data_IF_450057838770
#
_entry.id   IF_450057838770
#
_cell.length_a   1.000
_cell.length_b   1.000
_cell.length_c   1.000
_cell.angle_alpha   90.00
_cell.angle_beta   90.00
_cell.angle_gamma   90.00
#
_symmetry.space_group_name_H-M   'P 1'
#
loop_
_entity.id
_entity.type
_entity.pdbx_description
1 polymer ?
#
# COMPACT_ATOMS: atom_id res chain seq x y z
N UNK A 1 27.51 9.42 11.74
CA UNK A 1 29.29 8.56 11.04
C UNK A 1 28.55 7.77 9.88
N UNK A 2 29.83 6.92 8.93
CA UNK A 2 29.50 6.33 8.06
C UNK A 2 28.32 5.33 8.05
N UNK A 3 28.27 4.02 9.55
CA UNK A 3 27.89 3.24 9.64
C UNK A 3 25.93 3.64 9.42
N UNK A 4 25.85 5.35 10.50
CA UNK A 4 24.27 5.82 11.05
C UNK A 4 24.07 5.51 9.49
N UNK A 5 24.71 6.60 8.80
CA UNK A 5 23.93 7.11 7.34
C UNK A 5 23.36 5.76 6.33
N UNK A 6 24.23 4.69 6.52
CA UNK A 6 24.07 3.39 5.64
C UNK A 6 22.71 2.18 6.51
N UNK A 7 22.71 2.65 8.00
CA UNK A 7 21.42 1.76 8.75
C UNK A 7 20.28 3.01 8.09
N UNK A 8 19.96 4.47 8.25
CA UNK A 8 18.86 5.02 7.58
C UNK A 8 18.63 4.88 6.03
N UNK A 9 19.72 4.44 5.16
CA UNK A 9 19.21 4.25 3.63
C UNK A 9 18.50 3.19 3.94
N UNK A 10 19.10 2.18 4.78
CA UNK A 10 18.29 0.50 4.70
C UNK A 10 16.78 0.62 5.26
N UNK A 11 16.73 1.52 6.59
CA UNK A 11 15.54 1.84 6.95
C UNK A 11 14.66 2.62 6.11
N UNK A 12 14.78 3.37 5.46
CA UNK A 12 14.28 4.57 4.28
C UNK A 12 14.11 3.53 3.07
N UNK A 13 14.33 2.45 2.74
CA UNK A 13 14.55 1.96 1.99
C UNK A 13 13.10 0.56 1.97
N UNK A 14 13.79 -0.28 3.50
CA UNK A 14 12.60 -0.75 4.33
C UNK A 14 11.19 -0.02 4.21
N UNK A 15 11.17 0.97 4.71
CA UNK A 15 9.86 1.86 4.93
C UNK A 15 9.25 2.21 3.50
N UNK A 16 10.16 2.69 2.18
CA UNK A 16 9.82 2.89 1.14
C UNK A 16 9.11 2.08 0.26
N UNK A 17 9.74 0.28 0.34
CA UNK A 17 9.10 -0.82 -0.06
C UNK A 17 7.58 -0.96 0.69
N UNK A 18 7.13 -1.00 1.81
CA UNK A 18 6.44 -1.06 2.52
C UNK A 18 5.16 -0.10 2.28
N UNK A 19 5.58 1.08 1.84
CA UNK A 19 4.64 2.13 1.31
C UNK A 19 4.15 1.55 -0.03
N UNK A 20 5.11 1.04 -0.65
CA UNK A 20 5.09 1.07 -2.37
C UNK A 20 3.90 0.09 -2.69
N UNK A 21 4.37 -1.16 -1.50
CA UNK A 21 2.83 -1.93 -1.56
C UNK A 21 1.92 -1.66 -1.09
N UNK A 22 1.82 -0.75 -0.37
CA UNK A 22 0.20 0.06 -0.31
C UNK A 22 0.01 0.91 -1.10
N UNK A 23 0.56 1.71 -1.78
CA UNK A 23 0.42 3.07 -2.49
C UNK A 23 -0.06 1.86 -4.14
N UNK A 24 0.86 0.81 -4.51
CA UNK A 24 0.53 -0.01 -5.57
C UNK A 24 -1.28 -0.18 -5.68
N UNK A 25 -1.40 -0.89 -4.67
CA UNK A 25 -2.63 -1.05 -4.80
C UNK A 25 -3.90 0.25 -4.75
N UNK A 26 -3.40 0.85 -4.44
CA UNK A 26 -4.25 2.45 -4.76
C UNK A 26 -4.12 3.20 -5.96
N UNK A 27 -2.75 2.94 -6.31
CA UNK A 27 -2.41 3.27 -7.86
C UNK A 27 -3.33 2.73 -8.66
N UNK A 28 -3.58 1.36 -8.78
CA UNK A 28 -4.10 -0.16 -9.54
C UNK A 28 -5.76 0.87 -9.48
N UNK A 29 -6.01 0.56 -8.04
CA UNK A 29 -7.39 1.19 -8.00
C UNK A 29 -7.92 2.37 -8.75
N UNK A 30 -6.91 3.12 -8.23
CA UNK A 30 -7.74 4.72 -9.10
C UNK A 30 -7.39 4.97 -10.76
N UNK A 31 -6.04 4.38 -11.08
CA UNK A 31 -5.92 4.27 -11.85
C UNK A 31 -7.47 3.61 -13.11
N UNK A 32 -7.61 2.61 -12.85
CA UNK A 32 -8.96 1.67 -13.19
C UNK A 32 -10.16 2.44 -13.25
N UNK A 33 -10.77 2.56 -11.97
CA UNK A 33 -11.76 3.20 -11.35
C UNK A 33 -12.28 4.70 -11.17
N UNK A 34 -10.92 5.38 -11.52
CA UNK A 34 -10.82 6.75 -11.14
C UNK A 34 -11.65 6.60 -9.52
N UNK A 35 -11.86 6.07 -8.79
CA UNK A 35 -11.87 6.36 -7.50
C UNK A 35 -10.83 6.48 -6.22
N UNK A 36 -11.16 7.62 -5.41
CA UNK A 36 -10.45 7.89 -4.94
C UNK A 36 -10.92 6.67 -3.44
N UNK A 37 -10.35 5.62 -2.96
CA UNK A 37 -10.62 5.23 -1.95
C UNK A 37 -9.81 5.23 -0.49
N UNK A 38 -10.60 6.02 0.08
CA UNK A 38 -9.82 6.09 1.52
C UNK A 38 -9.54 4.98 2.69
N UNK A 39 -10.62 3.68 2.04
CA UNK A 39 -10.38 3.02 3.28
C UNK A 39 -9.30 1.92 2.63
N UNK A 40 -8.52 2.44 1.77
CA UNK A 40 -7.74 1.85 1.90
C UNK A 40 -6.48 1.39 2.79
N UNK A 41 -6.20 2.21 3.60
CA UNK A 41 -5.36 2.84 4.81
C UNK A 41 -6.37 1.41 5.42
N UNK A 42 -7.54 1.43 5.65
CA UNK A 42 -8.30 0.10 6.68
C UNK A 42 -7.88 -1.52 5.69
N UNK A 43 -7.84 -1.61 4.55
CA UNK A 43 -7.02 -2.80 4.11
C UNK A 43 -5.97 -3.03 4.38
N UNK A 44 -4.96 -2.24 4.83
CA UNK A 44 -3.53 -2.36 5.25
C UNK A 44 -3.77 -2.97 7.28
N UNK A 45 -4.21 -1.99 7.83
CA UNK A 45 -5.18 -2.09 8.88
C UNK A 45 -5.56 -3.70 8.96
N UNK A 46 -6.93 -4.08 8.64
CA UNK A 46 -7.17 -5.25 8.36
C UNK A 46 -6.00 -6.37 8.12
N UNK A 47 -4.99 -6.17 7.48
CA UNK A 47 -4.01 -7.56 6.60
C UNK A 47 -2.98 -7.53 7.87
N UNK A 48 -3.04 -6.24 8.51
CA UNK A 48 -1.87 -6.55 10.17
C UNK A 48 -2.76 -7.36 11.28
N UNK A 49 -3.97 -6.95 11.30
CA UNK A 49 -4.89 -7.55 12.57
C UNK A 49 -5.07 -9.45 11.98
N UNK A 50 -5.84 -9.46 10.68
CA UNK A 50 -5.86 -10.87 10.04
C UNK A 50 -4.45 -11.60 10.65
N UNK A 51 -2.79 -10.67 10.02
CA UNK A 51 -1.82 -11.71 9.95
C UNK A 51 -1.52 -11.84 11.70
N UNK A 52 -1.62 -10.97 12.46
CA UNK A 52 -1.68 -11.50 13.87
C UNK A 52 -2.69 -12.45 14.42
N UNK A 53 -4.06 -12.57 13.98
CA UNK A 53 -4.42 -14.08 14.21
C UNK A 53 -4.54 -15.10 14.12
N UNK A 54 -3.99 -15.19 12.86
CA UNK A 54 -3.29 -16.14 12.02
C UNK A 54 -2.18 -16.86 12.60
N UNK A 55 -1.04 -15.50 13.06
CA UNK A 55 0.38 -16.07 13.54
C UNK A 55 -0.22 -16.63 15.13
N UNK A 56 -1.40 -16.05 15.75
CA UNK A 56 -1.26 -16.48 16.90
C UNK A 56 -2.03 -17.57 17.37
N UNK A 57 -2.91 -18.04 16.07
CA UNK A 57 -3.75 -19.51 16.12
C UNK A 57 -2.86 -20.52 15.50
N UNK A 58 -1.84 -20.58 14.75
CA UNK A 58 -0.87 -21.35 13.98
C UNK A 58 0.41 -21.60 14.44
N UNK A 59 0.82 -20.47 14.79
CA UNK A 59 2.40 -20.28 14.71
C UNK A 59 3.29 -20.05 13.44
N UNK A 60 2.21 -19.74 12.08
CA UNK A 60 3.48 -19.83 11.18
C UNK A 60 2.98 -17.91 10.45
N UNK A 61 3.96 -17.62 10.56
CA UNK A 61 3.76 -16.37 9.35
C UNK A 61 3.64 -16.37 8.34
N UNK A 62 4.27 -17.83 7.95
CA UNK A 62 4.23 -17.59 6.32
C UNK A 62 2.84 -18.29 5.81
N UNK A 63 1.56 -18.73 6.70
CA UNK A 63 0.49 -18.92 6.88
C UNK A 63 -0.28 -17.84 6.74
N UNK A 64 -0.19 -17.04 7.49
CA UNK A 64 -0.73 -15.47 7.82
C UNK A 64 -0.40 -14.58 6.41
N UNK A 65 0.90 -14.59 5.67
CA UNK A 65 1.51 -13.96 4.74
C UNK A 65 0.53 -14.08 3.36
N UNK A 66 0.32 -15.51 3.09
CA UNK A 66 -0.80 -16.12 1.91
C UNK A 66 -2.24 -15.45 2.76
N UNK A 67 -2.43 -16.44 3.40
CA UNK A 67 -3.93 -15.82 3.82
C UNK A 67 -4.25 -14.37 4.12
N UNK A 68 -3.73 -14.30 4.99
CA UNK A 68 -4.67 -12.44 5.53
C UNK A 68 -4.90 -11.80 4.38
N UNK A 69 -3.46 -11.13 3.30
CA UNK A 69 -3.84 -11.01 1.76
C UNK A 69 -5.08 -11.51 0.92
N UNK A 70 -5.37 -12.43 1.07
CA UNK A 70 -6.28 -12.90 0.19
C UNK A 70 -7.83 -13.07 0.68
N UNK A 71 -7.68 -13.21 2.37
CA UNK A 71 -8.89 -12.74 3.21
C UNK A 71 -9.54 -10.90 2.77
N UNK A 72 -8.06 -9.97 2.57
CA UNK A 72 -8.69 -8.95 2.73
C UNK A 72 -9.29 -8.90 1.24
N UNK A 73 -8.72 -9.25 0.07
CA UNK A 73 -8.91 -9.25 -1.43
C UNK A 73 -10.37 -9.32 -1.90
N UNK A 74 -10.39 -10.72 -1.01
CA UNK A 74 -12.30 -11.14 -0.65
C UNK A 74 -12.92 -9.96 0.12
N UNK A 75 -12.74 -9.71 1.12
CA UNK A 75 -13.34 -8.49 1.76
C UNK A 75 -13.26 -7.02 1.12
N UNK A 76 -12.68 -6.45 0.08
CA UNK A 76 -12.49 -5.44 -1.06
C UNK A 76 -13.54 -5.89 -2.43
N UNK A 77 -13.26 -7.47 -2.74
CA UNK A 77 -14.48 -7.73 -3.91
C UNK A 77 -15.71 -7.72 -3.60
N UNK A 78 -16.19 -7.83 -2.24
CA UNK A 78 -17.53 -7.74 -1.27
C UNK A 78 -17.88 -6.54 -1.33
N UNK A 79 -16.89 -5.33 -1.06
CA UNK A 79 -17.36 -3.90 -1.11
C UNK A 79 -17.31 -3.30 -2.46
N UNK A 80 -16.48 -3.58 -3.18
CA UNK A 80 -16.50 -3.28 -4.55
C UNK A 80 -17.90 -3.38 -5.29
N UNK A 81 -18.51 -4.81 -5.19
CA UNK A 81 -19.51 -5.36 -5.76
C UNK A 81 -21.01 -4.63 -5.04
N UNK A 82 -20.59 -4.50 -3.83
CA UNK A 82 -22.09 -4.21 -3.34
C UNK A 82 -22.19 -3.03 -2.54
N UNK A 83 -20.99 -2.01 -2.68
CA UNK A 83 -21.27 -1.13 -1.99
C UNK A 83 -20.47 -0.05 -3.18
N UNK A 84 -19.42 -0.08 -3.89
CA UNK A 84 -19.53 1.30 -4.49
C UNK A 84 -19.28 0.82 -6.11
N UNK A 85 -19.73 0.33 -6.32
CA UNK A 85 -20.26 -0.38 -7.85
C UNK A 85 -21.39 0.62 -8.49
N UNK A 86 -22.94 0.50 -7.35
CA UNK A 86 -24.04 1.46 -7.56
C UNK A 86 -23.49 2.66 -7.21
N UNK A 87 -22.59 3.07 -6.72
CA UNK A 87 -21.66 4.62 -7.04
C UNK A 87 -21.11 5.11 -8.33
N UNK A 88 -20.73 4.52 -8.94
CA UNK A 88 -19.87 4.84 -10.44
C UNK A 88 -20.47 5.63 -11.12
N UNK A 89 -21.88 5.19 -11.13
CA UNK A 89 -22.44 6.86 -12.26
C UNK A 89 -22.86 7.40 -11.40
N UNK A 90 -22.71 7.77 -9.84
CA UNK A 90 -23.12 9.11 -8.89
C UNK A 90 -21.93 10.26 -9.19
N UNK A 91 -21.37 11.19 -8.26
CA UNK A 91 -20.85 12.01 -8.20
C UNK A 91 -19.77 11.94 -7.21
N UNK A 92 -18.39 12.00 -7.65
CA UNK A 92 -17.27 11.12 -7.22
C UNK A 92 -17.23 11.56 -5.54
N UNK A 93 -17.86 12.40 -5.29
CA UNK A 93 -18.30 12.32 -3.66
C UNK A 93 -18.14 11.94 -2.83
N UNK A 94 -19.52 10.94 -3.56
CA UNK A 94 -20.23 10.30 -3.18
C UNK A 94 -19.50 8.89 -3.00
N UNK A 95 -18.59 8.46 -3.53
CA UNK A 95 -17.45 7.70 -3.40
C UNK A 95 -16.88 7.69 -2.11
N UNK A 96 -16.39 8.91 -2.25
CA UNK A 96 -15.61 9.82 -1.28
C UNK A 96 -15.95 9.48 0.29
N UNK A 97 -17.03 9.85 0.70
CA UNK A 97 -17.78 9.82 1.75
C UNK A 97 -18.41 8.27 1.76
N UNK A 98 -18.67 7.42 1.09
CA UNK A 98 -18.91 5.84 1.60
C UNK A 98 -17.39 5.14 1.94
N UNK A 99 -16.24 5.35 1.25
CA UNK A 99 -15.00 5.39 1.70
C UNK A 99 -14.81 5.62 2.87
N UNK A 100 -14.84 6.68 3.04
CA UNK A 100 -14.40 7.47 4.56
C UNK A 100 -15.27 7.32 5.52
N UNK A 101 -16.47 6.86 5.30
CA UNK A 101 -17.48 5.74 6.37
C UNK A 101 -16.60 4.64 6.64
N UNK A 102 -16.06 3.74 5.87
CA UNK A 102 -15.51 2.59 5.68
C UNK A 102 -14.22 2.16 7.04
N UNK A 103 -13.39 3.83 6.91
CA UNK A 103 -12.49 4.04 7.68
C UNK A 103 -13.22 3.45 9.43
N UNK A 104 -14.13 4.32 9.67
CA UNK A 104 -14.41 4.05 11.09
C UNK A 104 -14.95 2.93 11.79
N UNK A 105 -15.73 2.36 10.12
CA UNK A 105 -16.32 1.21 10.48
C UNK A 105 -15.82 -0.25 10.55
N UNK A 106 -14.26 0.17 9.74
CA UNK A 106 -13.40 -1.16 10.27
C UNK A 106 -12.28 -0.96 11.43
N UNK A 107 -12.45 0.73 11.89
CA UNK A 107 -11.05 0.80 13.19
C UNK A 107 -12.23 0.09 14.27
N UNK A 108 -13.55 0.77 13.92
CA UNK A 108 -14.28 0.18 15.33
C UNK A 108 -14.98 -1.47 15.55
N UNK A 109 -14.61 -2.03 14.46
CA UNK A 109 -14.67 -3.26 14.08
C UNK A 109 -13.41 -3.94 14.33
N UNK A 110 -12.32 -3.26 14.26
CA UNK A 110 -10.90 -4.06 14.63
C UNK A 110 -10.48 -4.03 16.12
N UNK A 111 -11.12 -2.54 16.97
CA UNK A 111 -11.52 -2.67 18.35
C UNK A 111 -12.43 -3.53 18.70
N UNK A 112 -13.58 -3.83 18.13
CA UNK A 112 -14.19 -4.70 19.01
C UNK A 112 -13.68 -5.57 19.08
N UNK A 113 -13.37 -6.66 18.24
CA UNK A 113 -13.13 -7.82 17.55
C UNK A 113 -11.39 -8.43 18.40
N UNK A 114 -10.48 -7.02 18.74
CA UNK A 114 -8.98 -7.30 19.24
C UNK A 114 -8.64 -6.53 20.36
N UNK A 115 -9.72 -5.36 20.72
CA UNK A 115 -9.55 -4.11 21.39
C UNK A 115 -8.87 -3.03 20.66
N UNK A 116 -8.42 -1.79 21.45
CA UNK A 116 -8.26 -0.68 21.48
C UNK A 116 -6.61 -0.88 21.97
N UNK A 117 -5.84 -1.98 21.69
CA UNK A 117 -4.35 -1.96 22.64
C UNK A 117 -3.55 -1.80 20.99
N UNK A 118 -2.35 -1.34 21.46
CA UNK A 118 -0.94 -1.85 20.66
C UNK A 118 -1.00 -3.40 21.05
N UNK A 119 -0.26 -3.79 19.36
CA UNK A 119 -0.45 -5.64 19.75
C UNK A 119 0.97 -5.64 18.69
N UNK A 120 1.84 -6.13 19.26
CA UNK A 120 3.52 -6.36 18.56
C UNK A 120 3.27 -7.58 18.07
N UNK A 121 3.87 -7.40 16.83
CA UNK A 121 3.50 -8.65 15.87
C UNK A 121 4.82 -9.53 15.99
N UNK A 122 5.53 -10.65 16.55
CA UNK A 122 6.63 -10.86 16.69
C UNK A 122 7.34 -11.75 15.21
N UNK A 123 8.36 -11.08 14.41
CA UNK A 123 9.00 -11.80 13.91
C UNK A 123 9.37 -13.04 13.52
N UNK A 124 9.24 -13.73 12.54
CA UNK A 124 9.40 -15.11 11.88
C UNK A 124 10.55 -15.34 12.36
N UNK A 125 11.24 -16.80 13.20
CA UNK A 125 12.21 -17.27 13.73
C UNK A 125 13.10 -17.20 12.82
N UNK A 126 13.11 -17.00 11.63
CA UNK A 126 14.68 -16.98 10.26
C UNK A 126 15.07 -15.69 10.57
N UNK A 127 14.43 -14.81 10.38
CA UNK A 127 14.67 -13.36 10.88
C UNK A 127 14.57 -12.56 11.94
N UNK A 128 14.47 -13.36 12.69
CA UNK A 128 14.48 -12.43 14.53
C UNK A 128 15.91 -12.23 15.24
N UNK A 129 16.71 -12.26 14.35
CA UNK A 129 18.14 -12.35 14.49
C UNK A 129 18.46 -10.40 13.77
N UNK A 130 19.41 -10.45 13.68
CA UNK A 130 20.37 -9.12 13.38
C UNK A 130 21.91 -9.41 12.94
N UNK A 131 22.12 -8.64 11.48
CA UNK A 131 23.39 -9.02 10.60
C UNK A 131 23.84 -7.49 10.58
N UNK A 132 25.33 -7.41 10.84
CA UNK A 132 26.33 -6.16 10.91
C UNK A 132 26.89 -6.22 9.99
N UNK A 133 26.37 -5.06 9.07
CA UNK A 133 26.96 -4.89 7.52
C UNK A 133 27.23 -3.47 7.71
N UNK A 134 28.75 -3.17 6.82
CA UNK A 134 29.56 -1.86 7.26
C UNK A 134 30.07 -1.41 8.64
N UNK A 135 29.30 -2.23 9.72
CA UNK A 135 29.55 -1.38 11.28
C UNK A 135 28.42 -1.09 11.32
N UNK A 136 27.26 -1.36 11.13
CA UNK A 136 25.72 -0.87 11.34
C UNK A 136 25.10 -2.08 11.80
N UNK A 137 24.76 -2.57 12.81
CA UNK A 137 23.17 -3.36 13.41
C UNK A 137 21.95 -3.46 12.42
N UNK A 138 21.65 -4.44 11.92
CA UNK A 138 20.24 -4.22 11.06
C UNK A 138 19.35 -5.45 11.53
N UNK A 139 18.25 -5.54 11.94
CA UNK A 139 17.43 -6.44 11.88
C UNK A 139 16.96 -7.22 10.89
N UNK A 140 17.60 -8.36 10.49
CA UNK A 140 17.26 -9.01 9.41
C UNK A 140 15.75 -9.58 8.92
N UNK A 141 15.09 -9.04 9.35
CA UNK A 141 13.85 -9.01 9.23
C UNK A 141 13.41 -7.56 8.21
N UNK A 142 14.40 -6.50 8.33
CA UNK A 142 14.30 -5.53 7.32
C UNK A 142 14.96 -5.62 6.03
N UNK A 143 15.73 -6.41 5.80
CA UNK A 143 16.41 -7.04 4.70
C UNK A 143 15.35 -8.02 4.09
N UNK A 144 14.87 -8.66 4.89
CA UNK A 144 13.61 -9.71 4.66
C UNK A 144 12.72 -8.50 3.46
N UNK A 145 12.10 -8.08 4.25
CA UNK A 145 10.81 -6.92 3.71
C UNK A 145 11.72 -5.84 2.52
N UNK A 146 12.99 -5.78 2.53
CA UNK A 146 13.73 -5.14 1.63
C UNK A 146 13.38 -6.30 0.04
N UNK A 147 14.02 -6.90 0.52
CA UNK A 147 14.19 -8.42 -0.75
C UNK A 147 13.17 -8.66 -1.36
N UNK A 148 11.67 -9.07 -0.20
CA UNK A 148 10.62 -9.61 -0.53
C UNK A 148 9.95 -8.37 -1.45
N UNK A 149 9.59 -7.78 -0.58
CA UNK A 149 8.58 -6.19 -1.80
C UNK A 149 9.38 -5.76 -2.92
N UNK A 150 10.21 -5.73 -3.00
CA UNK A 150 11.60 -5.84 -4.36
C UNK A 150 10.89 -6.86 -5.57
N UNK A 151 10.56 -8.04 -5.08
CA UNK A 151 10.59 -9.41 -4.93
C UNK A 151 8.93 -9.32 -6.15
N UNK A 152 8.01 -9.01 -4.79
CA UNK A 152 6.78 -7.94 -5.46
C UNK A 152 6.71 -7.16 -6.80
N UNK A 153 7.38 -6.13 -6.45
CA UNK A 153 7.67 -5.14 -7.63
C UNK A 153 7.69 -5.60 -8.66
N UNK A 154 8.89 -6.66 -8.94
CA UNK A 154 9.26 -6.71 -9.84
C UNK A 154 7.89 -8.34 -10.55
N UNK A 155 7.62 -9.32 -9.97
CA UNK A 155 6.87 -9.77 -9.64
C UNK A 155 5.07 -9.07 -10.69
N UNK A 156 4.73 -8.06 -9.91
CA UNK A 156 3.74 -6.50 -10.83
C UNK A 156 4.03 -6.18 -11.78
N UNK A 157 5.28 -5.57 -12.21
CA UNK A 157 5.89 -5.30 -13.30
C UNK A 157 5.77 -6.05 -14.67
N UNK A 158 6.27 -7.91 -14.31
CA UNK A 158 5.49 -8.13 -15.18
C UNK A 158 4.18 -8.82 -15.52
N UNK A 159 3.49 -8.66 -14.15
CA UNK A 159 1.91 -9.10 -13.94
C UNK A 159 1.42 -8.28 -15.23
N UNK A 160 1.25 -7.19 -15.15
CA UNK A 160 0.82 -5.80 -15.38
C UNK A 160 1.17 -5.31 -17.29
N UNK A 161 2.59 -5.53 -17.38
CA UNK A 161 3.84 -5.35 -18.76
C UNK A 161 3.24 -6.67 -19.52
N UNK A 162 3.57 -7.71 -19.03
CA UNK A 162 3.54 -8.65 -19.98
C UNK A 162 2.80 -10.03 -19.84
N UNK A 163 1.67 -9.75 -19.31
CA UNK A 163 0.56 -10.66 -19.57
C UNK A 163 -0.79 -10.05 -19.79
N UNK A 164 -1.76 -11.17 -20.29
CA UNK A 164 -3.11 -11.11 -21.11
C UNK A 164 -3.67 -10.35 -19.83
N UNK A 165 -3.47 -10.60 -18.64
CA UNK A 165 -4.52 -9.57 -17.87
C UNK A 165 -4.21 -8.36 -17.29
N UNK A 166 -2.44 -7.70 -17.36
CA UNK A 166 -1.96 -6.57 -17.31
C UNK A 166 -2.54 -5.78 -18.39
N UNK A 167 -2.31 -6.15 -19.65
CA UNK A 167 -3.04 -5.72 -21.02
C UNK A 167 -4.43 -5.29 -21.07
N UNK A 168 -5.42 -6.32 -20.59
CA UNK A 168 -7.22 -5.49 -20.17
C UNK A 168 -6.95 -4.54 -19.15
N UNK A 169 -6.72 -4.91 -18.01
CA UNK A 169 -5.97 -3.60 -17.17
C UNK A 169 -5.45 -2.45 -17.74
N UNK A 170 -4.83 -2.08 -18.66
CA UNK A 170 -4.26 -1.14 -19.23
C UNK A 170 -4.95 -0.61 -19.90
N UNK A 171 -5.89 -1.83 -21.12
CA UNK A 171 -6.71 -0.98 -21.71
C UNK A 171 -7.87 -0.67 -21.04
N UNK A 172 -8.41 -1.05 -19.99
CA UNK A 172 -9.36 -0.58 -19.16
C UNK A 172 -9.22 0.36 -18.50
N UNK A 173 -8.05 1.07 -18.12
CA UNK A 173 -7.84 2.33 -17.90
C UNK A 173 -7.69 3.70 -18.77
N UNK A 174 -7.05 3.14 -20.13
CA UNK A 174 -7.12 4.02 -21.15
C UNK A 174 -8.38 4.31 -21.46
N UNK A 175 -9.58 3.26 -21.69
CA UNK A 175 -10.92 3.44 -21.97
C UNK A 175 -11.51 1.85 -21.32
N UNK A 176 -12.10 1.99 -20.74
CA UNK A 176 -13.38 1.22 -19.96
C UNK A 176 -14.50 0.60 -21.10
N UNK A 177 -15.10 1.92 -22.02
CA UNK A 177 -16.13 1.77 -22.63
C UNK A 177 -15.99 1.12 -23.62
N UNK A 178 -14.89 1.50 -24.26
CA UNK A 178 -14.06 0.46 -25.67
C UNK A 178 -13.58 -0.61 -25.37
N UNK A 179 -12.55 -0.86 -24.26
CA UNK A 179 -12.51 -2.73 -23.41
C UNK A 179 -13.79 -3.58 -23.69
N UNK A 180 -14.51 -2.87 -23.09
CA UNK A 180 -15.93 -3.12 -22.79
C UNK A 180 -16.75 -3.66 -24.51
N UNK A 181 -16.67 -2.43 -24.94
CA UNK A 181 -17.01 -2.93 -26.66
C UNK A 181 -16.31 -4.57 -27.37
N UNK A 182 -15.41 -4.75 -26.75
CA UNK A 182 -14.81 -5.89 -27.31
C UNK A 182 -14.87 -6.99 -27.06
N UNK A 183 -15.78 -6.59 -26.11
CA UNK A 183 -16.36 -8.13 -25.46
C UNK A 183 -15.93 -8.33 -23.94
N UNK A 184 -15.39 -7.46 -23.03
CA UNK A 184 -14.74 -8.10 -22.06
C UNK A 184 -15.45 -7.46 -20.87
N UNK A 185 -15.71 -8.16 -20.10
CA UNK A 185 -16.69 -7.70 -18.64
C UNK A 185 -15.81 -6.86 -18.03
N UNK A 186 -16.01 -5.63 -17.83
CA UNK A 186 -15.42 -4.45 -17.72
C UNK A 186 -15.79 -4.57 -15.84
N UNK A 187 -16.93 -4.91 -15.52
CA UNK A 187 -17.38 -4.99 -14.08
C UNK A 187 -16.23 -5.80 -13.72
N UNK A 188 -16.52 -7.47 -13.84
CA UNK A 188 -15.28 -8.27 -13.55
C UNK A 188 -13.99 -7.86 -12.84
N UNK A 189 -13.13 -7.05 -14.29
CA UNK A 189 -11.66 -6.57 -14.07
C UNK A 189 -11.76 -5.88 -13.01
N UNK A 190 -12.82 -4.67 -12.63
CA UNK A 190 -12.82 -3.76 -11.80
C UNK A 190 -13.00 -4.15 -10.38
N UNK A 191 -13.49 -5.71 -10.39
CA UNK A 191 -13.72 -5.84 -9.47
C UNK A 191 -12.77 -6.77 -8.39
N UNK A 192 -11.75 -7.05 -9.84
CA UNK A 192 -10.39 -8.36 -9.56
C UNK A 192 -9.37 -7.18 -9.15
N UNK A 193 -9.59 -6.11 -10.17
CA UNK A 193 -8.51 -5.17 -9.56
C UNK A 193 -8.58 -4.08 -8.67
N UNK A 194 -9.94 -4.43 -7.65
CA UNK A 194 -10.23 -3.87 -6.31
C UNK A 194 -9.71 -4.75 -5.46
N UNK A 195 -10.28 -6.25 -5.47
CA UNK A 195 -9.82 -7.38 -4.64
C UNK A 195 -8.34 -7.79 -4.53
N UNK A 196 -7.66 -6.94 -5.95
CA UNK A 196 -5.87 -7.56 -5.80
C UNK A 196 -5.30 -5.96 -4.98
N UNK A 197 -5.96 -4.86 -5.59
CA UNK A 197 -5.36 -3.65 -4.88
C UNK A 197 -5.75 -3.61 -3.09
N UNK A 198 -6.74 -4.43 -2.78
CA UNK A 198 -6.62 -4.84 -1.45
C UNK A 198 -6.24 -5.89 -0.59
N UNK A 199 -6.15 -6.57 -1.84
CA UNK A 199 -4.90 -7.52 -0.99
C UNK A 199 -3.71 -7.47 -1.03
N UNK A 200 -3.07 -6.55 -2.02
CA UNK A 200 -1.65 -5.59 -1.84
C UNK A 200 -1.72 -4.88 -0.58
N UNK A 201 -2.60 -4.21 -0.26
CA UNK A 201 -3.05 -3.46 1.11
C UNK A 201 -2.52 -4.40 2.53
N UNK A 202 -3.48 -5.32 2.46
CA UNK A 202 -3.57 -6.42 3.37
C UNK A 202 -1.75 -7.19 3.23
N UNK A 203 -1.47 -7.48 2.70
CA UNK A 203 -0.64 -7.81 2.44
C UNK A 203 0.67 -7.33 2.69
N UNK A 204 1.07 -5.81 2.50
CA UNK A 204 1.72 -4.75 3.25
C UNK A 204 1.48 -4.35 5.01
N UNK A 205 0.17 -4.58 5.40
CA UNK A 205 0.15 -4.78 6.33
C UNK A 205 0.49 -5.85 7.47
N UNK A 206 0.02 -7.03 6.83
CA UNK A 206 0.89 -8.53 7.61
C UNK A 206 2.30 -8.27 7.54
N UNK A 207 3.14 -7.36 6.51
CA UNK A 207 4.39 -7.26 6.42
C UNK A 207 5.31 -6.76 7.13
N UNK A 208 4.12 -5.42 7.62
CA UNK A 208 4.55 -4.53 8.19
C UNK A 208 4.23 -4.51 10.18
N UNK A 209 3.77 -5.41 10.08
CA UNK A 209 3.24 -5.63 11.84
C UNK A 209 4.72 -5.84 12.43
N UNK A 210 5.40 -6.86 12.04
CA UNK A 210 6.70 -6.84 13.25
C UNK A 210 7.72 -5.64 13.05
N UNK A 211 7.51 -4.44 12.26
CA UNK A 211 8.46 -3.37 12.27
C UNK A 211 7.47 -2.73 13.02
N UNK A 212 6.01 -2.32 13.02
CA UNK A 212 5.06 -1.21 13.10
C UNK A 212 4.86 -1.37 14.21
N UNK A 213 4.19 -2.69 14.81
CA UNK A 213 3.37 -3.29 15.99
C UNK A 213 1.98 -3.02 15.15
N UNK A 214 0.48 -3.39 15.75
CA UNK A 214 -0.80 -3.10 15.02
C UNK A 214 -1.51 -2.24 16.23
N UNK A 215 -2.27 -1.29 15.76
CA UNK A 215 -3.30 -0.36 16.33
C UNK A 215 -3.99 -0.27 15.66
N UNK A 216 -5.65 0.43 15.96
CA UNK A 216 -6.03 0.20 15.16
C UNK A 216 -6.80 1.70 14.51
N UNK A 217 -5.89 2.77 14.56
CA UNK A 217 -5.78 4.29 13.79
C UNK A 217 -4.54 3.90 12.87
N UNK A 218 -3.93 2.80 13.00
CA UNK A 218 -2.95 2.94 11.62
C UNK A 218 -2.89 2.61 10.68
N UNK A 219 -4.52 2.40 9.94
CA UNK A 219 -4.84 2.77 8.59
C UNK A 219 -4.95 3.77 8.09
N UNK A 220 -5.50 5.03 9.08
CA UNK A 220 -5.61 6.44 8.61
C UNK A 220 -4.07 6.90 8.77
N UNK A 221 -2.95 6.97 9.84
CA UNK A 221 -2.00 6.99 9.53
C UNK A 221 -0.82 6.74 8.34
N UNK A 222 -1.38 5.39 7.93
CA UNK A 222 -0.61 4.88 6.49
C UNK A 222 -1.11 5.49 5.59
N UNK A 223 -2.37 5.89 5.68
CA UNK A 223 -3.05 6.57 4.31
C UNK A 223 -2.69 7.45 3.55
N UNK A 224 -2.22 8.96 4.63
CA UNK A 224 -1.45 9.69 4.08
C UNK A 224 0.07 10.09 3.19
N UNK A 225 0.89 9.03 3.52
CA UNK A 225 1.81 8.81 3.12
C UNK A 225 1.89 8.10 1.72
N UNK A 226 0.62 6.81 1.65
CA UNK A 226 0.70 6.60 0.36
C UNK A 226 -0.38 7.36 -0.47
N UNK A 227 -1.20 8.21 0.15
CA UNK A 227 -1.61 9.01 -0.82
C UNK A 227 -0.73 10.10 -1.82
N UNK A 228 0.20 10.23 -0.71
CA UNK A 228 1.25 11.34 -1.07
C UNK A 228 2.11 10.76 -2.19
N UNK A 229 2.62 9.30 -1.90
CA UNK A 229 3.36 8.22 -3.14
C UNK A 229 2.53 8.25 -4.21
N UNK A 230 0.93 8.54 -4.02
CA UNK A 230 0.53 8.34 -5.27
C UNK A 230 0.56 9.69 -6.24
N UNK A 231 0.26 10.45 -5.48
CA UNK A 231 0.34 11.69 -6.30
C UNK A 231 1.63 12.12 -6.64
N UNK A 232 3.05 12.03 -6.02
CA UNK A 232 4.00 12.29 -6.21
C UNK A 232 4.76 11.38 -7.70
N UNK A 233 4.13 10.19 -7.73
CA UNK A 233 4.33 8.87 -8.71
C UNK A 233 3.95 9.11 -9.76
N UNK A 234 2.61 10.08 -9.34
CA UNK A 234 1.84 9.58 -10.88
C UNK A 234 0.55 8.89 -10.85
N UNK A 235 -0.81 9.51 -10.86
CA UNK A 235 -1.62 9.09 -10.96
C UNK A 235 -1.74 7.52 -11.86
N UNK A 236 -1.73 6.04 -11.37
CA UNK A 236 -2.16 5.09 -12.66
C UNK A 236 -0.87 4.65 -12.67
N UNK A 237 0.13 5.47 -12.31
CA UNK A 237 1.69 4.44 -12.83
C UNK A 237 2.65 4.15 -12.19
N UNK A 238 2.73 2.94 -12.28
CA UNK A 238 3.68 1.53 -11.42
C UNK A 238 4.98 1.98 -11.26
N UNK A 239 5.54 2.51 -12.25
CA UNK A 239 6.73 3.30 -12.12
C UNK A 239 6.77 4.08 -11.23
N UNK A 240 5.96 5.29 -11.29
CA UNK A 240 5.70 6.01 -10.17
C UNK A 240 5.59 6.11 -8.63
N UNK A 241 4.40 5.16 -8.47
CA UNK A 241 4.42 4.45 -7.20
C UNK A 241 5.76 3.60 -6.39
N UNK A 242 6.76 2.72 -7.28
CA UNK A 242 7.70 2.82 -6.83
C UNK A 242 8.70 3.66 -6.72
N UNK A 243 9.19 4.56 -7.68
CA UNK A 243 9.86 6.12 -7.24
C UNK A 243 9.54 6.32 -6.10
N UNK A 244 8.49 6.80 -6.34
CA UNK A 244 8.12 7.75 -5.44
C UNK A 244 7.87 7.31 -4.11
N UNK A 245 7.37 5.80 -3.94
CA UNK A 245 7.80 5.27 -2.23
C UNK A 245 9.12 5.41 -1.71
N UNK A 246 10.22 4.66 -2.82
CA UNK A 246 11.57 5.26 -2.37
C UNK A 246 11.52 6.51 -1.81
N UNK A 247 11.55 7.42 -2.89
CA UNK A 247 11.68 8.48 -2.52
C UNK A 247 11.50 9.08 -1.09
N UNK A 248 9.88 9.00 -1.07
CA UNK A 248 9.06 9.48 0.10
C UNK A 248 9.82 8.80 1.63
N UNK A 249 9.89 7.54 1.60
CA UNK A 249 10.10 6.75 2.70
C UNK A 249 11.62 7.24 2.88
N UNK A 250 12.53 7.08 1.74
CA UNK A 250 13.85 7.79 2.45
C UNK A 250 14.29 9.42 2.80
N UNK A 251 12.93 10.76 2.72
CA UNK A 251 12.82 11.36 2.94
C UNK A 251 12.11 11.74 4.20
N UNK A 252 11.31 10.78 4.65
CA UNK A 252 10.89 10.45 5.85
C UNK A 252 11.97 10.18 6.93
N UNK A 253 12.51 9.24 6.53
CA UNK A 253 13.73 8.38 7.36
C UNK A 253 14.68 9.07 7.76
N UNK A 254 15.22 9.79 7.10
CA UNK A 254 16.35 11.05 7.01
C UNK A 254 15.94 12.25 7.67
N UNK A 255 14.48 12.67 8.00
CA UNK A 255 13.75 13.54 7.53
C UNK A 255 13.68 13.28 9.40
N UNK A 256 13.37 12.08 9.76
CA UNK A 256 13.07 11.96 11.19
C UNK A 256 14.57 11.29 11.80
N UNK A 257 15.76 11.02 11.48
CA UNK A 257 16.83 11.30 12.02
C UNK A 257 17.60 12.71 11.90
N UNK A 258 17.54 13.59 11.44
CA UNK A 258 18.05 14.81 11.22
C UNK A 258 17.25 15.60 11.80
N UNK A 259 15.91 16.00 11.33
CA UNK A 259 15.01 17.32 11.73
C UNK A 259 13.74 16.63 12.48
N UNK A 260 13.85 15.96 13.49
CA UNK A 260 12.86 15.14 14.07
C UNK A 260 11.15 15.63 14.48
N UNK A 261 11.32 17.58 14.79
CA UNK A 261 10.68 18.00 15.15
C UNK A 261 9.75 18.36 13.76
N UNK A 262 10.48 18.45 12.40
CA UNK A 262 9.75 18.61 11.27
C UNK A 262 9.73 17.85 10.38
N UNK A 263 10.07 16.30 10.62
CA UNK A 263 10.21 15.14 9.71
C UNK A 263 8.57 14.96 9.24
N UNK A 264 7.54 15.83 10.05
CA UNK A 264 6.18 15.21 9.75
C UNK A 264 5.86 16.26 8.15
N UNK A 265 6.76 17.23 8.40
CA UNK A 265 6.81 18.43 7.18
C UNK A 265 7.51 18.24 5.82
N UNK A 266 8.39 17.44 6.03
CA UNK A 266 9.41 17.25 5.00
C UNK A 266 8.76 16.23 4.05
N UNK A 267 7.85 15.30 4.10
CA UNK A 267 7.20 14.61 2.90
C UNK A 267 6.43 15.58 1.92
N UNK A 268 5.76 16.52 3.07
CA UNK A 268 4.51 17.93 2.58
C UNK A 268 5.67 18.02 1.98
N UNK A 269 6.99 18.71 2.06
CA UNK A 269 7.53 19.78 1.03
C UNK A 269 8.24 18.90 -0.07
N UNK A 270 8.56 17.56 0.11
CA UNK A 270 9.05 17.15 -1.15
C UNK A 270 7.41 16.82 -1.68
N UNK A 271 6.74 16.43 -1.82
CA UNK A 271 5.45 16.38 -2.59
C UNK A 271 4.97 17.26 -3.00
N UNK A 272 5.07 19.01 -2.46
CA UNK A 272 4.93 20.37 -2.98
C UNK A 272 5.94 20.36 -3.79
N UNK A 273 7.39 20.28 -3.74
CA UNK A 273 8.23 20.70 -4.64
C UNK A 273 8.13 19.40 -5.73
N UNK A 274 7.87 18.43 -5.95
CA UNK A 274 7.78 17.26 -7.04
C UNK A 274 6.72 18.25 -8.13
N UNK A 275 5.04 18.88 -7.02
CA UNK A 275 4.15 19.40 -8.18
C UNK A 275 4.52 20.46 -8.50
N UNK A 276 5.31 21.28 -7.54
CA UNK A 276 5.35 22.62 -8.62
C UNK A 276 6.17 22.40 -9.92
N UNK A 277 7.41 21.58 -9.81
CA UNK A 277 7.96 21.35 -11.08
C UNK A 277 7.12 20.70 -11.89
N UNK A 278 6.35 19.47 -11.52
CA UNK A 278 5.99 18.03 -12.24
C UNK A 278 4.67 18.14 -11.81
N UNK A 279 3.52 19.04 -12.05
CA UNK A 279 1.86 19.04 -11.48
C UNK A 279 1.78 17.66 -11.95
N UNK A 280 1.42 16.76 -12.71
CA UNK A 280 1.31 15.33 -13.19
C UNK A 280 2.29 14.06 -12.44
N UNK A 281 3.14 14.66 -11.50
CA UNK A 281 3.67 13.48 -10.90
C UNK A 281 5.03 13.29 -11.38
N UNK A 282 5.69 12.09 -10.81
CA UNK A 282 6.92 12.28 -11.75
C UNK A 282 6.98 10.94 -13.38
N UNK A 283 5.62 10.54 -13.32
CA UNK A 283 5.22 9.57 -14.52
C UNK A 283 4.25 9.69 -14.71
N UNK A 284 3.36 11.04 -14.32
CA UNK A 284 1.53 11.01 -14.39
C UNK A 284 2.08 11.51 -16.07
N UNK A 285 0.28 10.49 -16.54
CA UNK A 285 0.44 10.96 -17.89
C UNK A 285 -0.24 12.35 -18.05
N UNK A 286 0.09 12.82 -19.15
CA UNK A 286 -0.14 14.54 -19.59
C UNK A 286 -1.52 15.18 -19.28
N UNK A 287 -1.88 16.10 -18.53
CA UNK A 287 -3.54 16.70 -17.93
C UNK A 287 -3.56 16.95 -20.00
N UNK A 288 -4.57 16.26 -20.10
CA UNK A 288 -5.45 16.47 -21.75
C UNK A 288 -6.36 18.07 -21.45
#
# INVERSE_FOLDING_TARGET
MPGDLFAQALNGLAYGVLLFLLSVGLTLIFGMLDVVNLAHGSFYMLGAYAGLSLIAGTGSFWLALLVAPLAVGVIGAVIERSCLRPLYRRPPLDQVLLTFGFIYLFEDLVKWLWGGRIRSIPPPDLFSGSVSVLGAIIPSYRLFVIVFGLTVAVALFFLIERTRLGAIIRAGVFDAEMTGGLGINIHRVFTAVFAFGAALGGLSGVIAGPIQSAYPSMGVTILIPALIVVVVGGLGSLKGSLIGSLLIGQAETFGKAWLPEASMLIIYVVMAAIMLVRPQGLFGRPLK
#
